data_IF_055888292950
#
_entry.id   IF_055888292950
#
_cell.length_a   1.000
_cell.length_b   1.000
_cell.length_c   1.000
_cell.angle_alpha   90.00
_cell.angle_beta   90.00
_cell.angle_gamma   90.00
#
_symmetry.space_group_name_H-M   'P 1'
#
loop_
_entity.id
_entity.type
_entity.pdbx_description
1 polymer ?
#
# COMPACT_ATOMS: atom_id res chain seq x y z
N UNK A 1 -18.32 7.48 24.35
CA UNK A 1 -17.29 8.56 22.97
C UNK A 1 -16.62 7.43 22.69
N UNK A 2 -17.05 7.38 21.25
CA UNK A 2 -16.34 7.14 20.14
C UNK A 2 -15.08 7.72 19.55
N UNK A 3 -14.03 7.30 19.91
CA UNK A 3 -12.65 7.99 19.74
C UNK A 3 -12.71 7.74 18.26
N UNK A 4 -13.20 8.83 17.33
CA UNK A 4 -13.29 8.58 16.05
C UNK A 4 -11.17 8.68 16.13
N UNK A 5 -10.58 7.93 15.76
CA UNK A 5 -9.15 7.96 15.16
C UNK A 5 -9.07 8.37 14.08
N UNK A 6 -9.21 9.33 13.67
CA UNK A 6 -8.84 9.89 12.19
C UNK A 6 -6.80 9.52 11.86
N UNK A 7 -7.14 8.65 11.43
CA UNK A 7 -5.23 8.50 10.96
C UNK A 7 -4.54 9.90 10.39
N UNK A 8 -3.29 9.79 10.31
CA UNK A 8 -2.72 11.01 9.87
C UNK A 8 -3.03 11.34 8.31
N UNK A 9 -3.32 10.07 7.63
CA UNK A 9 -3.07 10.36 5.90
C UNK A 9 -4.47 9.55 5.32
N UNK A 10 -5.59 10.25 6.15
CA UNK A 10 -7.18 10.16 5.60
C UNK A 10 -7.14 10.92 4.79
N UNK A 11 -6.75 12.02 4.93
CA UNK A 11 -7.49 13.23 4.01
C UNK A 11 -6.51 12.95 3.14
N UNK A 12 -5.26 12.27 2.41
CA UNK A 12 -4.37 12.22 1.12
C UNK A 12 -4.69 11.00 0.81
N UNK A 13 -5.27 9.50 1.80
CA UNK A 13 -6.28 8.37 0.87
C UNK A 13 -7.50 8.61 0.12
N UNK A 14 -8.35 9.84 0.71
CA UNK A 14 -9.04 10.43 -0.23
C UNK A 14 -8.68 11.46 -1.50
N UNK A 15 -7.82 12.18 -1.17
CA UNK A 15 -7.33 12.24 -2.36
C UNK A 15 -7.18 11.92 -3.46
N UNK A 16 -6.39 10.48 -3.09
CA UNK A 16 -5.68 9.77 -4.41
C UNK A 16 -7.09 9.10 -4.96
N UNK A 17 -8.16 8.29 -4.29
CA UNK A 17 -8.89 8.10 -5.04
C UNK A 17 -10.02 8.80 -5.72
N UNK A 18 -10.04 10.24 -5.21
CA UNK A 18 -10.89 11.05 -5.90
C UNK A 18 -9.92 11.74 -7.09
N UNK A 19 -8.78 11.71 -7.59
CA UNK A 19 -7.84 12.12 -8.50
C UNK A 19 -8.09 10.69 -9.60
N UNK A 20 -7.75 9.12 -8.89
CA UNK A 20 -8.09 8.63 -10.02
C UNK A 20 -9.53 8.44 -10.53
N UNK A 21 -10.71 8.44 -9.67
CA UNK A 21 -11.79 8.64 -10.29
C UNK A 21 -11.89 10.21 -11.37
N UNK A 22 -11.86 10.71 -11.25
CA UNK A 22 -11.51 12.13 -11.85
C UNK A 22 -10.39 11.80 -13.39
N UNK A 23 -9.57 10.95 -12.79
CA UNK A 23 -8.99 10.62 -14.05
C UNK A 23 -9.50 9.27 -15.04
N UNK A 24 -10.86 8.88 -14.75
CA UNK A 24 -11.28 7.88 -15.35
C UNK A 24 -11.39 6.71 -14.87
N UNK A 25 -10.94 6.44 -13.38
CA UNK A 25 -10.85 4.96 -13.21
C UNK A 25 -11.81 4.89 -11.68
N UNK A 26 -13.44 5.20 -11.99
CA UNK A 26 -14.64 5.27 -10.99
C UNK A 26 -15.05 3.88 -9.99
N UNK A 27 -14.02 2.58 -10.71
CA UNK A 27 -14.12 1.85 -9.69
C UNK A 27 -13.16 2.01 -8.66
N UNK A 28 -12.01 2.82 -8.57
CA UNK A 28 -11.05 2.94 -7.64
C UNK A 28 -12.13 3.69 -6.39
N UNK A 29 -12.45 3.44 -5.15
CA UNK A 29 -12.92 3.13 -4.07
C UNK A 29 -12.20 3.44 -3.01
N UNK A 30 -11.41 2.57 -2.55
CA UNK A 30 -11.02 2.76 -1.35
C UNK A 30 -9.31 2.76 -1.89
N UNK A 31 -8.55 3.80 -0.81
CA UNK A 31 -7.53 3.19 -0.65
C UNK A 31 -6.81 3.21 0.79
N UNK A 32 -5.93 2.16 1.12
CA UNK A 32 -5.33 2.09 2.18
C UNK A 32 -3.68 2.57 2.05
N UNK A 33 -3.47 3.35 2.71
CA UNK A 33 -1.99 3.67 2.99
C UNK A 33 -1.78 3.10 4.38
N UNK A 34 -0.49 2.08 4.13
CA UNK A 34 0.73 1.43 5.38
C UNK A 34 2.05 1.88 4.99
N UNK A 35 2.39 2.44 6.47
CA UNK A 35 3.55 2.79 6.85
C UNK A 35 4.12 0.79 6.97
N UNK A 36 5.49 0.75 6.01
CA UNK A 36 6.28 -0.58 5.62
C UNK A 36 7.57 -0.08 6.28
N UNK A 37 8.41 -0.28 7.64
CA UNK A 37 9.59 -0.33 8.29
C UNK A 37 9.57 -1.86 8.12
N UNK A 38 11.16 -1.33 7.49
CA UNK A 38 12.05 -2.53 7.26
C UNK A 38 12.56 -2.83 8.28
N UNK A 39 12.58 -4.23 8.88
CA UNK A 39 12.84 -4.80 10.48
C UNK A 39 14.76 -5.13 10.23
N UNK A 40 14.98 -5.41 9.46
CA UNK A 40 16.26 -6.63 8.69
C UNK A 40 16.19 -7.20 7.35
N UNK A 41 17.48 -7.37 7.30
CA UNK A 41 17.79 -8.08 5.77
C UNK A 41 18.05 -6.90 4.76
N UNK A 42 18.80 -7.46 3.87
CA UNK A 42 18.61 -6.88 2.54
C UNK A 42 17.72 -7.10 1.09
N UNK A 43 17.69 -6.75 0.06
CA UNK A 43 16.52 -7.18 -0.60
C UNK A 43 16.53 -8.73 -1.28
N UNK A 44 17.98 -8.66 -1.36
CA UNK A 44 18.30 -9.87 -1.70
C UNK A 44 17.98 -11.27 -0.95
N UNK A 45 18.41 -10.88 0.76
CA UNK A 45 18.22 -11.95 1.54
C UNK A 45 16.70 -12.24 1.70
N UNK A 46 15.34 -10.99 1.51
CA UNK A 46 14.09 -10.82 1.28
C UNK A 46 13.65 -11.70 0.67
N UNK A 47 14.49 -11.37 -0.96
CA UNK A 47 13.64 -12.21 -1.87
C UNK A 47 14.04 -13.81 -2.11
N UNK A 48 15.35 -14.22 -1.30
CA UNK A 48 15.39 -15.81 -1.57
C UNK A 48 14.67 -15.95 0.33
N UNK A 49 14.63 -15.46 0.92
CA UNK A 49 13.23 -15.91 1.85
C UNK A 49 12.11 -16.11 1.36
N UNK A 50 11.40 -15.44 0.27
CA UNK A 50 10.53 -15.54 -0.17
C UNK A 50 10.53 -16.70 -1.06
N UNK A 51 11.35 -16.37 -2.34
CA UNK A 51 11.22 -17.84 -2.64
C UNK A 51 11.66 -19.13 -1.99
N UNK A 52 12.05 -19.39 -0.89
CA UNK A 52 11.83 -20.63 -0.05
C UNK A 52 10.67 -20.69 0.09
N UNK A 53 9.85 -20.09 0.99
CA UNK A 53 8.46 -19.69 1.00
C UNK A 53 7.86 -20.84 0.13
N UNK A 54 7.65 -19.67 -1.60
CA UNK A 54 7.23 -20.07 -2.37
C UNK A 54 6.96 -21.15 -2.59
N UNK A 55 8.47 -21.91 -3.10
CA UNK A 55 9.04 -23.01 -3.60
C UNK A 55 7.90 -24.19 -2.35
N UNK A 56 8.18 -24.11 -1.46
CA UNK A 56 7.75 -24.85 -0.38
C UNK A 56 5.94 -24.49 0.19
N UNK A 57 5.70 -23.80 -0.57
CA UNK A 57 4.01 -23.92 0.10
C UNK A 57 3.62 -22.98 1.00
N UNK A 58 4.43 -22.47 1.36
CA UNK A 58 4.62 -21.99 2.39
C UNK A 58 3.73 -20.39 3.19
N UNK A 59 3.32 -19.91 4.00
CA UNK A 59 3.46 -18.75 3.99
C UNK A 59 4.43 -17.90 4.18
N UNK A 60 4.35 -16.46 3.30
CA UNK A 60 5.24 -15.32 2.85
C UNK A 60 6.37 -14.83 4.45
N UNK A 61 7.62 -14.86 5.12
CA UNK A 61 7.60 -14.29 6.43
C UNK A 61 7.63 -12.92 5.97
N UNK A 62 6.62 -12.36 6.07
CA UNK A 62 6.58 -10.76 6.09
C UNK A 62 6.85 -9.94 7.19
N UNK A 63 6.61 -10.74 8.32
CA UNK A 63 6.60 -10.07 9.93
C UNK A 63 7.87 -10.39 10.44
N UNK A 64 8.50 -11.09 9.74
CA UNK A 64 10.10 -11.49 10.06
C UNK A 64 10.62 -10.00 9.27
N UNK A 65 10.62 -9.82 8.15
CA UNK A 65 11.53 -8.64 7.72
C UNK A 65 10.73 -7.18 7.27
N UNK A 66 9.38 -6.77 7.91
CA UNK A 66 8.71 -5.60 7.63
C UNK A 66 7.49 -5.74 8.80
N UNK A 67 7.45 -4.42 9.46
CA UNK A 67 6.53 -3.89 10.19
C UNK A 67 5.80 -3.64 8.90
N UNK A 68 4.10 -3.91 9.19
CA UNK A 68 2.97 -2.86 8.03
C UNK A 68 2.06 -2.39 9.16
N UNK A 69 2.29 -1.16 9.24
CA UNK A 69 1.29 -0.52 10.38
C UNK A 69 0.21 0.40 10.00
N UNK A 70 -0.91 0.69 9.68
CA UNK A 70 -1.47 1.59 9.13
C UNK A 70 -1.26 2.83 9.29
N UNK A 71 -1.63 3.99 7.71
CA UNK A 71 -1.37 5.26 8.04
C UNK A 71 -1.96 6.30 7.54
N UNK A 72 -3.25 5.42 7.32
CA UNK A 72 -4.51 6.39 6.02
C UNK A 72 -5.24 5.66 5.66
N UNK A 73 -6.70 5.91 5.63
CA UNK A 73 -7.99 5.17 5.32
C UNK A 73 -8.51 5.79 4.17
N UNK A 74 -8.86 5.44 3.20
CA UNK A 74 -10.60 6.45 2.52
C UNK A 74 -11.20 5.10 2.41
N UNK A 75 -12.74 4.69 2.41
CA UNK A 75 -13.63 4.34 1.40
C UNK A 75 -14.83 4.86 1.25
N UNK A 76 -15.43 4.41 0.37
CA UNK A 76 -16.46 4.31 -0.14
C UNK A 76 -17.69 3.11 -0.19
N UNK A 77 -17.12 2.42 0.52
CA UNK A 77 -17.77 0.88 0.23
C UNK A 77 -17.77 0.07 1.68
N UNK A 78 -16.75 0.30 2.61
CA UNK A 78 -16.85 -0.26 3.60
C UNK A 78 -15.46 0.48 5.11
N UNK A 79 -16.40 0.62 6.40
CA UNK A 79 -15.94 0.75 7.68
C UNK A 79 -14.51 0.44 7.79
N UNK A 80 -13.36 1.31 8.35
CA UNK A 80 -12.02 1.39 8.60
C UNK A 80 -12.13 0.33 9.56
N UNK A 81 -12.75 0.03 10.55
CA UNK A 81 -12.80 -1.19 11.07
C UNK A 81 -13.00 -2.61 10.84
N UNK A 82 -13.50 -3.00 9.41
CA UNK A 82 -13.96 -3.66 8.81
C UNK A 82 -12.85 -3.96 7.69
N UNK A 83 -12.23 -2.78 7.21
CA UNK A 83 -10.64 -2.84 6.71
C UNK A 83 -10.03 -3.91 7.18
N UNK A 84 -9.28 -3.03 8.54
CA UNK A 84 -8.59 -3.65 9.09
C UNK A 84 -8.71 -5.17 9.63
N UNK A 85 -9.69 -5.42 9.72
CA UNK A 85 -10.01 -7.08 10.03
C UNK A 85 -9.90 -7.62 8.68
N UNK A 86 -10.14 -7.11 7.93
CA UNK A 86 -9.79 -8.29 6.53
C UNK A 86 -8.49 -7.76 5.58
N UNK A 87 -7.91 -7.05 6.11
CA UNK A 87 -6.32 -6.80 5.53
C UNK A 87 -5.87 -8.10 5.46
N UNK A 88 -5.65 -9.07 5.96
CA UNK A 88 -4.92 -10.23 6.30
C UNK A 88 -5.05 -11.12 5.17
N UNK A 89 -6.60 -10.99 4.57
CA UNK A 89 -7.18 -11.72 3.68
C UNK A 89 -6.94 -10.60 1.91
N UNK A 90 -7.32 -9.25 2.11
CA UNK A 90 -7.24 -8.03 1.26
C UNK A 90 -6.00 -8.32 0.14
N UNK A 91 -5.04 -8.10 1.22
CA UNK A 91 -3.56 -7.72 0.90
C UNK A 91 -3.14 -9.06 0.10
N UNK A 92 -3.57 -9.24 -1.37
CA UNK A 92 -3.34 -10.49 -1.86
C UNK A 92 -1.50 -10.85 -2.01
N UNK A 93 -1.43 -12.41 -1.98
CA UNK A 93 -0.51 -13.06 -2.19
C UNK A 93 0.64 -12.64 -3.42
N UNK A 94 0.23 -12.03 -4.21
CA UNK A 94 0.96 -11.00 -5.42
C UNK A 94 1.58 -9.86 -4.78
N UNK A 95 0.84 -9.09 -4.75
CA UNK A 95 1.12 -7.53 -3.77
C UNK A 95 2.30 -7.64 -2.31
N UNK A 96 1.95 -8.90 -1.52
CA UNK A 96 2.79 -9.36 -0.75
C UNK A 96 4.18 -9.49 -0.69
N UNK A 97 4.22 -10.28 -2.51
CA UNK A 97 5.56 -11.09 -3.15
C UNK A 97 6.21 -9.60 -3.32
N UNK A 98 5.26 -8.76 -3.93
CA UNK A 98 6.56 -7.12 -4.60
C UNK A 98 6.26 -5.90 -3.48
N UNK A 99 6.11 -6.95 -2.09
CA UNK A 99 6.44 -5.91 -0.74
C UNK A 99 8.02 -5.25 -1.01
N UNK A 100 8.72 -6.19 -1.29
CA UNK A 100 10.08 -5.54 -1.11
C UNK A 100 10.62 -4.67 -2.18
N UNK A 101 10.30 -5.24 -3.37
CA UNK A 101 10.83 -4.80 -4.55
C UNK A 101 9.79 -2.85 -4.70
N UNK A 102 8.52 -2.68 -4.10
CA UNK A 102 8.24 -1.74 -3.87
C UNK A 102 8.78 -0.82 -2.80
N UNK A 103 9.46 -1.34 -1.60
CA UNK A 103 10.32 -0.76 -0.43
C UNK A 103 11.74 -0.11 -1.31
N UNK A 104 12.32 -1.13 -1.83
CA UNK A 104 13.41 -0.59 -2.12
C UNK A 104 13.55 0.24 -3.76
N UNK A 105 12.72 -0.31 -4.28
CA UNK A 105 12.84 0.80 -5.30
C UNK A 105 12.07 2.31 -5.72
N UNK A 106 13.00 3.01 -6.69
CA UNK A 106 12.36 4.52 -5.93
C UNK A 106 11.33 4.98 -7.00
N UNK A 107 10.27 5.87 -6.63
CA UNK A 107 9.35 5.98 -6.57
C UNK A 107 9.46 6.58 -8.18
N UNK A 108 7.93 6.53 -9.25
CA UNK A 108 6.83 5.12 -8.60
C UNK A 108 7.15 4.10 -9.28
N UNK A 109 6.89 3.44 -8.27
CA UNK A 109 6.80 1.93 -8.61
C UNK A 109 5.82 1.26 -8.05
N UNK A 110 5.20 0.67 -8.91
CA UNK A 110 3.83 0.05 -9.08
C UNK A 110 3.64 -1.32 -9.30
N UNK A 111 2.91 -2.49 -8.31
CA UNK A 111 2.91 -3.89 -8.27
C UNK A 111 1.39 -4.09 -8.59
N UNK A 112 1.14 -5.09 -8.97
CA UNK A 112 -0.19 -5.39 -9.72
C UNK A 112 -1.04 -6.94 -8.88
N UNK A 113 -2.14 -7.15 -9.03
CA UNK A 113 -2.59 -8.54 -8.06
C UNK A 113 -4.32 -9.06 -9.11
N UNK A 114 -3.57 -8.82 -10.78
CA UNK A 114 -4.68 -9.21 -11.52
C UNK A 114 -5.98 -10.33 -10.91
N UNK A 115 -5.92 -10.90 -9.82
CA UNK A 115 -6.53 -11.96 -9.41
C UNK A 115 -7.14 -11.43 -8.36
N UNK A 116 -7.36 -10.46 -7.50
CA UNK A 116 -7.83 -9.89 -6.67
C UNK A 116 -8.83 -9.32 -7.71
N UNK A 117 -10.11 -9.27 -6.35
CA UNK A 117 -11.28 -8.90 -7.09
C UNK A 117 -12.41 -8.27 -6.05
N UNK A 118 -13.20 -7.59 -5.62
CA UNK A 118 -14.17 -7.27 -4.81
C UNK A 118 -13.86 -6.25 -3.78
N UNK A 119 -13.07 -6.88 -2.84
CA UNK A 119 -12.80 -5.46 -1.64
C UNK A 119 -11.11 -5.79 -1.53
N UNK A 120 -10.72 -7.07 -2.76
CA UNK A 120 -9.35 -7.51 -1.81
C UNK A 120 -8.61 -5.60 -2.84
N UNK A 121 -7.36 -5.60 -2.40
CA UNK A 121 -6.23 -5.03 -3.27
C UNK A 121 -6.13 -5.44 -4.42
N UNK A 122 -6.09 -4.66 -5.38
CA UNK A 122 -5.63 -4.68 -6.51
C UNK A 122 -4.26 -4.42 -7.27
N UNK A 123 -4.00 -3.17 -6.72
CA UNK A 123 -2.76 -2.73 -7.04
C UNK A 123 -1.48 -2.25 -5.08
N UNK A 124 -0.44 -2.07 -5.71
CA UNK A 124 0.45 -1.26 -4.09
C UNK A 124 1.12 -0.82 -5.14
N UNK A 125 1.06 0.78 -4.56
CA UNK A 125 1.96 1.98 -5.71
C UNK A 125 2.71 2.64 -4.28
N UNK A 126 3.64 2.44 -4.66
CA UNK A 126 4.71 4.10 -4.10
C UNK A 126 4.88 5.13 -4.87
N UNK A 127 4.85 6.03 -4.41
CA UNK A 127 4.88 7.25 -5.31
C UNK A 127 5.61 8.36 -4.24
N UNK A 128 6.21 8.39 -3.42
CA UNK A 128 7.36 8.89 -2.59
C UNK A 128 8.72 8.12 -2.33
N UNK A 129 9.31 8.93 -1.51
CA UNK A 129 10.58 8.14 -1.08
C UNK A 129 10.43 7.83 0.04
N UNK A 130 11.48 7.06 0.57
CA UNK A 130 11.60 6.57 1.80
C UNK A 130 11.67 7.31 2.86
N UNK A 131 11.28 7.61 3.94
CA UNK A 131 11.61 8.58 4.75
C UNK A 131 11.85 7.67 5.87
N UNK A 132 12.92 8.08 6.75
CA UNK A 132 13.34 7.36 8.05
C UNK A 132 13.31 5.66 8.12
N UNK A 133 13.59 5.38 6.78
CA UNK A 133 13.79 4.03 7.01
C UNK A 133 12.17 2.83 6.65
N UNK A 134 11.13 4.07 6.68
CA UNK A 134 9.83 3.42 5.97
C UNK A 134 9.36 4.14 4.69
N UNK A 135 8.90 2.91 3.85
CA UNK A 135 7.80 3.53 2.87
C UNK A 135 6.21 3.42 3.22
N UNK A 136 5.86 4.02 2.02
CA UNK A 136 4.57 4.56 1.93
C UNK A 136 3.86 3.52 0.98
N UNK A 137 3.35 2.76 1.13
CA UNK A 137 2.67 2.07 0.52
C UNK A 137 1.00 2.38 0.49
N UNK A 138 0.55 2.27 -0.86
CA UNK A 138 -0.66 2.58 -1.04
C UNK A 138 -1.17 1.71 -1.71
N UNK A 139 -2.22 0.76 -1.14
CA UNK A 139 -2.82 -0.12 -1.86
C UNK A 139 -4.37 0.27 -2.43
N UNK A 140 -4.65 -0.08 -3.74
CA UNK A 140 -6.27 0.68 -4.37
C UNK A 140 -6.89 -0.50 -4.38
N UNK A 141 -8.21 -0.72 -4.58
CA UNK A 141 -8.98 -1.62 -5.06
C UNK A 141 -9.48 -1.62 -6.28
N UNK A 142 -10.03 -2.74 -7.16
CA UNK A 142 -10.26 -2.54 -8.68
C UNK A 142 -9.90 -2.09 -9.60
N UNK A 143 -8.43 -1.44 -9.74
CA UNK A 143 -7.77 -0.80 -10.66
C UNK A 143 -7.93 -1.74 -12.09
N UNK A 144 -8.57 -1.39 -13.04
CA UNK A 144 -8.58 -2.05 -14.58
C UNK A 144 -7.11 -1.69 -14.84
N UNK A 145 -6.89 -2.62 -15.70
CA UNK A 145 -5.75 -3.23 -16.99
C UNK A 145 -5.17 -1.70 -17.15
N UNK A 146 -6.28 -0.33 -17.81
CA UNK A 146 -5.94 0.76 -18.35
C UNK A 146 -5.13 1.38 -17.38
N UNK A 147 -5.44 1.31 -15.88
CA UNK A 147 -5.11 1.75 -14.95
C UNK A 147 -3.51 2.11 -15.10
N UNK A 148 -2.43 0.57 -15.60
CA UNK A 148 -1.56 0.28 -15.10
C UNK A 148 -1.06 1.24 -16.65
N UNK A 149 -1.79 1.61 -17.32
CA UNK A 149 -1.12 1.48 -18.64
C UNK A 149 -0.84 3.42 -18.36
N UNK A 150 -2.40 3.64 -17.67
CA UNK A 150 -2.41 5.30 -17.36
C UNK A 150 -1.21 5.46 -16.64
N UNK A 151 -0.63 4.85 -15.89
CA UNK A 151 0.21 5.17 -14.96
C UNK A 151 2.04 5.07 -15.17
N UNK A 152 1.95 4.22 -16.03
CA UNK A 152 3.33 3.89 -17.29
C UNK A 152 3.81 5.33 -18.02
N UNK A 153 1.93 6.05 -18.73
CA UNK A 153 2.52 6.70 -19.56
C UNK A 153 2.30 8.24 -18.40
N UNK A 154 2.97 8.28 -17.22
CA UNK A 154 3.04 9.48 -16.63
C UNK A 154 4.37 9.69 -15.77
N UNK A 155 5.42 9.13 -16.25
CA UNK A 155 6.75 8.87 -15.31
C UNK A 155 7.22 10.63 -15.07
N UNK A 156 7.16 11.31 -15.60
CA UNK A 156 7.01 12.71 -15.41
C UNK A 156 6.07 13.85 -14.45
N UNK A 157 4.86 12.89 -14.24
CA UNK A 157 4.08 13.18 -13.32
C UNK A 157 4.17 13.76 -12.10
N UNK A 158 3.84 14.93 -11.33
CA UNK A 158 4.23 14.95 -10.14
C UNK A 158 3.30 14.67 -8.78
N UNK A 159 3.83 13.33 -8.96
CA UNK A 159 3.18 12.68 -7.80
C UNK A 159 2.89 12.94 -6.20
N UNK A 160 3.66 14.13 -6.04
CA UNK A 160 3.96 14.75 -4.92
C UNK A 160 2.83 15.83 -4.47
N UNK A 161 2.10 15.79 -5.70
CA UNK A 161 0.49 16.72 -6.00
C UNK A 161 -0.62 15.83 -5.18
N UNK A 162 -0.58 14.80 -4.98
CA UNK A 162 -1.04 13.74 -5.20
C UNK A 162 -1.22 13.34 -3.68
N UNK A 163 -0.12 12.23 -3.60
CA UNK A 163 0.68 12.29 -2.22
C UNK A 163 0.44 13.30 -1.04
N UNK A 164 1.15 14.38 -1.46
CA UNK A 164 1.78 15.33 -0.27
C UNK A 164 2.75 14.61 0.42
N UNK A 165 2.88 15.54 1.41
CA UNK A 165 3.94 15.38 2.33
C UNK A 165 3.64 13.98 3.38
N UNK A 166 3.14 12.77 2.46
CA UNK A 166 3.06 11.49 2.60
C UNK A 166 4.29 11.43 3.77
N UNK A 167 5.35 11.77 3.66
CA UNK A 167 6.54 11.18 4.86
C UNK A 167 6.78 12.07 6.14
N UNK A 168 6.62 12.89 6.04
CA UNK A 168 6.62 14.44 7.06
C UNK A 168 5.64 13.66 8.11
N UNK A 169 4.75 13.67 8.04
CA UNK A 169 3.36 13.06 8.69
C UNK A 169 3.61 11.68 9.31
N UNK A 170 4.57 11.26 8.86
CA UNK A 170 4.42 9.79 9.01
C UNK A 170 5.11 9.16 10.28
N UNK A 171 6.58 10.61 10.49
CA UNK A 171 7.27 10.58 11.74
C UNK A 171 6.85 10.86 12.85
N UNK A 172 5.78 11.63 12.99
CA UNK A 172 5.09 11.86 14.34
C UNK A 172 4.29 10.89 15.04
N UNK A 173 3.99 9.85 13.81
CA UNK A 173 2.35 9.19 14.26
C UNK A 173 3.09 7.78 14.96
N UNK A 174 2.52 7.39 16.42
CA UNK A 174 2.86 6.45 17.32
C UNK A 174 1.68 5.30 16.87
N UNK A 175 2.28 4.44 16.17
CA UNK A 175 1.56 3.28 15.41
C UNK A 175 0.75 2.99 16.72
N UNK A 176 -0.24 2.11 15.66
CA UNK A 176 -1.36 1.43 17.06
C UNK A 176 -0.95 -0.30 17.15
N UNK A 177 -0.69 -0.68 15.79
CA UNK A 177 -0.21 -2.35 15.70
C UNK A 177 0.20 -2.49 14.48
N UNK A 178 0.69 -3.61 14.30
CA UNK A 178 1.27 -4.30 13.10
C UNK A 178 -0.35 -4.72 12.66
N UNK A 179 -0.27 -4.72 11.12
CA UNK A 179 -1.62 -4.86 10.77
C UNK A 179 -1.92 -6.31 10.19
N UNK A 180 -0.73 -7.15 10.00
CA UNK A 180 -0.19 -8.28 9.28
C UNK A 180 -0.23 -9.60 10.65
#
# INVERSE_FOLDING_TARGET
>A
MTITTSLPADATAERIVRHFQAAGFPGITEALLVRVRLKKGDLLQIEAAFDVAVQNGSPLPLREFFDIQLYGFYSEIRALLDAKLAFPTDFGRNLRLALPRVHFSAPPTIADDALASGTKYDALLKLGENMDGCSVGILLNDPNSSFFEYLDAQPGYDWQKIAGDLGAAATSYVPEEDLL
#
